data_IF_275602131277
#
_entry.id   IF_275602131277
#
_cell.length_a   1.000
_cell.length_b   1.000
_cell.length_c   1.000
_cell.angle_alpha   90.00
_cell.angle_beta   90.00
_cell.angle_gamma   90.00
#
_symmetry.space_group_name_H-M   'P 1'
#
loop_
_entity.id
_entity.type
_entity.pdbx_description
1 polymer ?
#
# COMPACT_ATOMS: atom_id res chain seq x y z
N UNK A 1 4.90 -21.85 -9.26
CA UNK A 1 5.54 -22.21 -7.82
C UNK A 1 4.60 -21.88 -7.03
N UNK A 2 4.63 -22.37 -5.66
CA UNK A 2 4.10 -21.71 -4.71
C UNK A 2 4.76 -21.67 -3.68
N UNK A 3 5.69 -20.30 -2.81
CA UNK A 3 5.94 -20.08 -1.85
C UNK A 3 5.09 -19.87 -1.07
N UNK A 4 5.40 -20.83 0.59
CA UNK A 4 4.66 -20.93 1.94
C UNK A 4 5.57 -20.14 2.60
N UNK A 5 4.97 -19.01 3.44
CA UNK A 5 5.05 -18.38 4.63
C UNK A 5 4.59 -19.24 6.24
N UNK A 6 5.94 -19.23 7.20
CA UNK A 6 5.29 -20.30 8.42
C UNK A 6 4.15 -19.12 8.84
N UNK A 7 4.63 -17.78 8.88
CA UNK A 7 3.82 -16.88 9.29
C UNK A 7 3.35 -15.96 8.42
N UNK A 8 2.44 -15.15 9.09
CA UNK A 8 1.98 -13.69 8.30
C UNK A 8 2.96 -12.54 8.58
N UNK A 9 3.62 -12.30 7.33
CA UNK A 9 4.71 -11.39 7.45
C UNK A 9 4.37 -9.41 6.87
N UNK A 10 2.97 -9.78 6.41
CA UNK A 10 2.66 -8.47 6.01
C UNK A 10 2.30 -8.31 5.07
N UNK A 11 2.40 -7.51 4.19
CA UNK A 11 1.88 -6.73 2.46
C UNK A 11 3.60 -6.84 1.88
N UNK A 12 4.09 -5.96 2.17
CA UNK A 12 5.52 -5.63 1.63
C UNK A 12 6.53 -6.74 1.73
N UNK A 13 6.68 -7.12 3.30
CA UNK A 13 7.79 -8.76 3.46
C UNK A 13 7.19 -9.79 2.87
N UNK A 14 5.84 -10.14 2.53
CA UNK A 14 5.12 -11.26 1.69
C UNK A 14 5.64 -10.99 0.61
N UNK A 15 5.55 -10.16 -0.39
CA UNK A 15 6.21 -9.55 -1.60
C UNK A 15 7.58 -9.52 -1.91
N UNK A 16 7.97 -9.23 -1.16
CA UNK A 16 9.39 -9.54 -0.99
C UNK A 16 10.04 -11.25 -0.89
N UNK A 17 9.51 -12.04 -0.42
CA UNK A 17 9.50 -13.36 -0.72
C UNK A 17 9.89 -13.96 -1.97
N UNK A 18 8.76 -13.37 -2.65
CA UNK A 18 8.60 -13.90 -4.62
C UNK A 18 9.54 -12.84 -5.36
N UNK A 19 9.14 -11.46 -4.56
CA UNK A 19 10.56 -10.72 -5.73
C UNK A 19 12.07 -10.81 -5.25
N UNK A 20 12.09 -11.51 -4.27
CA UNK A 20 13.45 -12.02 -4.50
C UNK A 20 14.36 -12.84 -5.10
N UNK A 21 13.09 -13.99 -5.63
CA UNK A 21 13.54 -15.28 -6.49
C UNK A 21 12.95 -14.47 -8.32
N UNK A 22 13.01 -13.34 -8.18
CA UNK A 22 12.64 -13.18 -9.82
C UNK A 22 13.95 -12.77 -10.57
N UNK A 23 13.99 -13.63 -11.21
CA UNK A 23 15.20 -13.52 -12.57
C UNK A 23 14.93 -12.85 -13.91
N UNK A 24 13.49 -12.13 -13.96
CA UNK A 24 13.12 -11.60 -15.33
C UNK A 24 13.32 -10.19 -15.07
N UNK A 25 13.06 -9.35 -16.10
CA UNK A 25 13.22 -8.05 -16.46
C UNK A 25 12.29 -6.62 -15.38
N UNK A 26 11.40 -7.71 -15.75
CA UNK A 26 10.35 -6.74 -14.48
C UNK A 26 9.38 -8.31 -13.90
N UNK A 27 8.16 -7.45 -13.15
CA UNK A 27 7.73 -8.56 -12.14
C UNK A 27 6.23 -7.55 -12.11
N UNK A 28 4.94 -8.48 -11.48
CA UNK A 28 3.91 -7.94 -11.74
C UNK A 28 3.45 -8.49 -10.46
N UNK A 29 3.06 -7.17 -9.29
CA UNK A 29 2.37 -7.71 -8.16
C UNK A 29 0.44 -7.53 -8.42
N UNK A 30 0.08 -8.13 -7.96
CA UNK A 30 -1.38 -8.77 -8.37
C UNK A 30 -2.08 -8.89 -6.95
N UNK A 31 -2.83 -8.32 -6.09
CA UNK A 31 -3.74 -8.72 -4.91
C UNK A 31 -4.57 -9.31 -5.61
N UNK A 32 -4.48 -10.80 -4.91
CA UNK A 32 -5.93 -11.89 -5.08
C UNK A 32 -7.53 -11.16 -5.46
N UNK A 33 -7.78 -10.53 -4.73
CA UNK A 33 -8.92 -9.93 -5.52
C UNK A 33 -9.20 -8.87 -6.66
N UNK A 34 -8.03 -9.06 -7.49
CA UNK A 34 -7.63 -8.44 -8.56
C UNK A 34 -8.00 -9.13 -9.48
N UNK A 35 -9.23 -8.53 -10.65
CA UNK A 35 -8.71 -9.09 -11.80
C UNK A 35 -8.34 -8.91 -13.02
N UNK A 36 -7.15 -9.61 -13.83
CA UNK A 36 -6.71 -8.31 -14.86
C UNK A 36 -7.79 -8.92 -16.28
N UNK A 37 -7.90 -7.45 -17.06
CA UNK A 37 -8.35 -7.51 -17.90
C UNK A 37 -7.56 -8.33 -18.91
N UNK A 38 -8.07 -9.00 -20.04
CA UNK A 38 -7.29 -9.98 -20.89
C UNK A 38 -5.95 -9.11 -21.91
N UNK A 39 -6.41 -7.93 -21.89
CA UNK A 39 -4.96 -7.10 -22.39
C UNK A 39 -4.78 -6.73 -21.82
N UNK A 40 -4.47 -6.55 -20.51
CA UNK A 40 -3.56 -5.84 -19.15
C UNK A 40 -1.93 -5.98 -19.40
N UNK A 41 -2.06 -7.28 -19.63
CA UNK A 41 -0.65 -7.84 -19.23
C UNK A 41 0.40 -7.18 -20.50
N UNK A 42 -0.23 -6.92 -21.63
CA UNK A 42 0.80 -6.91 -23.31
C UNK A 42 0.31 -5.04 -23.08
N UNK A 43 -0.75 -4.39 -22.95
CA UNK A 43 0.07 -3.13 -22.49
C UNK A 43 0.54 -2.62 -21.08
N UNK A 44 0.69 -3.28 -20.48
CA UNK A 44 2.23 -3.13 -19.57
C UNK A 44 3.30 -3.06 -20.32
N UNK A 45 3.51 -3.62 -21.34
CA UNK A 45 4.40 -4.29 -22.29
C UNK A 45 4.65 -3.21 -23.50
N UNK A 46 3.42 -2.67 -23.37
CA UNK A 46 3.31 -1.22 -24.90
C UNK A 46 3.90 -0.33 -24.22
N UNK A 47 3.51 -0.11 -22.60
CA UNK A 47 3.66 0.78 -22.01
C UNK A 47 5.02 1.35 -21.80
N UNK A 48 5.74 0.33 -21.79
CA UNK A 48 7.49 0.44 -21.57
C UNK A 48 8.08 0.71 -22.76
N UNK A 49 7.81 0.70 -23.98
CA UNK A 49 8.17 0.96 -25.41
C UNK A 49 7.85 2.82 -25.14
N UNK A 50 6.68 3.01 -24.25
CA UNK A 50 6.55 4.90 -24.47
C UNK A 50 7.24 5.44 -23.44
N UNK A 51 7.84 4.70 -22.30
CA UNK A 51 8.85 5.51 -21.27
C UNK A 51 9.81 5.33 -21.53
N UNK A 52 10.58 6.30 -21.09
CA UNK A 52 12.08 5.66 -20.70
C UNK A 52 12.50 4.72 -19.31
N UNK A 53 13.46 5.40 -18.62
CA UNK A 53 13.46 4.45 -17.00
C UNK A 53 11.82 4.91 -16.38
N UNK A 54 11.62 3.90 -15.92
CA UNK A 54 10.75 3.79 -14.49
C UNK A 54 10.92 3.05 -13.66
N UNK A 55 10.45 2.68 -12.12
CA UNK A 55 9.91 2.39 -11.32
C UNK A 55 8.89 1.43 -11.44
N UNK A 56 8.08 1.61 -11.19
CA UNK A 56 5.95 0.85 -11.36
C UNK A 56 5.41 2.06 -12.09
N UNK A 57 4.69 1.17 -13.33
CA UNK A 57 3.44 1.43 -13.68
C UNK A 57 2.56 0.32 -12.85
N UNK A 58 1.52 1.41 -12.58
CA UNK A 58 -0.12 1.05 -11.97
C UNK A 58 -1.10 1.37 -13.28
N UNK A 59 -1.89 -0.22 -13.06
CA UNK A 59 -3.27 0.11 -14.00
C UNK A 59 -4.33 0.74 -13.28
N UNK A 60 -5.50 1.36 -13.56
CA UNK A 60 -6.37 2.33 -12.54
C UNK A 60 -7.26 1.08 -12.54
N UNK A 61 -8.67 0.86 -11.17
CA UNK A 61 -9.48 0.19 -11.05
C UNK A 61 -10.14 0.74 -11.61
N UNK A 62 -11.03 -0.34 -11.98
CA UNK A 62 -12.73 0.09 -13.01
C UNK A 62 -13.47 0.23 -11.49
N UNK A 63 -13.60 0.09 -10.25
CA UNK A 63 -14.10 0.74 -9.33
C UNK A 63 -13.45 2.21 -8.46
N UNK A 64 -14.05 3.15 -9.06
CA UNK A 64 -13.35 4.35 -8.78
C UNK A 64 -12.75 4.83 -7.05
N UNK A 65 -13.63 4.09 -6.70
CA UNK A 65 -13.20 3.84 -4.76
C UNK A 65 -11.28 3.74 -4.62
N UNK A 66 -10.94 2.86 -5.60
CA UNK A 66 -9.49 2.14 -5.68
C UNK A 66 -8.73 3.39 -6.07
N UNK A 67 -9.34 4.19 -6.70
CA UNK A 67 -7.99 5.42 -7.91
C UNK A 67 -8.09 6.47 -7.10
N UNK A 68 -6.67 6.77 -6.75
CA UNK A 68 -6.39 8.34 -6.28
C UNK A 68 -6.26 9.39 -6.88
N UNK A 69 -6.96 8.92 -8.53
CA UNK A 69 -7.39 10.42 -9.37
C UNK A 69 -8.24 10.41 -9.33
N UNK A 70 -9.06 11.81 -10.25
CA UNK A 70 -9.83 11.49 -10.34
C UNK A 70 -9.63 11.22 -12.22
N UNK A 71 -10.39 10.23 -12.70
CA UNK A 71 -9.68 9.82 -14.15
C UNK A 71 -10.84 10.43 -15.15
N UNK A 72 -10.91 11.51 -15.12
CA UNK A 72 -11.39 12.33 -16.16
C UNK A 72 -11.00 11.42 -17.53
N UNK A 73 -11.91 10.86 -18.68
CA UNK A 73 -11.33 10.35 -19.72
C UNK A 73 -10.09 10.15 -20.61
N UNK A 74 -9.39 10.82 -19.68
CA UNK A 74 -7.97 10.86 -20.49
C UNK A 74 -7.24 9.64 -20.22
N UNK A 75 -6.18 9.21 -21.71
CA UNK A 75 -5.96 7.78 -21.98
C UNK A 75 -4.20 8.42 -21.66
N UNK A 76 -3.77 9.16 -21.85
CA UNK A 76 -2.64 9.42 -21.29
C UNK A 76 -1.70 8.64 -19.65
N UNK A 77 -0.54 8.24 -20.44
CA UNK A 77 0.20 8.05 -19.01
C UNK A 77 0.50 9.39 -18.47
N UNK A 78 0.31 9.01 -16.78
CA UNK A 78 0.56 10.16 -15.97
C UNK A 78 1.58 10.02 -15.50
N UNK A 79 3.01 10.86 -14.58
CA UNK A 79 3.73 10.11 -14.03
C UNK A 79 3.07 10.86 -13.14
N UNK A 80 3.26 10.26 -11.53
CA UNK A 80 2.55 10.40 -10.75
C UNK A 80 3.84 10.17 -9.16
N UNK A 81 3.31 10.85 -8.02
CA UNK A 81 3.95 10.37 -6.84
C UNK A 81 3.93 9.06 -6.12
N UNK A 82 3.05 8.50 -6.08
CA UNK A 82 2.78 7.37 -5.42
C UNK A 82 1.34 6.47 -6.02
N UNK A 83 1.62 5.15 -6.01
CA UNK A 83 -0.08 4.37 -6.55
C UNK A 83 -0.36 3.53 -5.46
N UNK A 84 -1.64 2.95 -5.61
CA UNK A 84 -2.25 1.60 -4.95
C UNK A 84 -1.61 0.39 -5.04
N UNK A 85 -1.20 -0.17 -4.19
CA UNK A 85 -0.46 -1.85 -3.83
C UNK A 85 -1.22 -2.66 -4.78
N UNK A 86 -2.68 -2.70 -5.01
CA UNK A 86 -3.74 -3.38 -5.47
C UNK A 86 -2.89 -4.40 -7.15
N UNK A 87 -2.16 -3.57 -7.77
CA UNK A 87 -1.27 -3.80 -9.13
C UNK A 87 -0.32 -3.47 -9.39
N UNK A 88 0.83 -3.71 -9.44
CA UNK A 88 2.14 -2.56 -9.55
C UNK A 88 2.97 -3.08 -10.35
N UNK A 89 3.42 -3.31 -11.71
CA UNK A 89 4.53 -3.48 -12.84
C UNK A 89 6.03 -2.90 -12.56
N UNK A 90 6.39 -3.67 -11.74
CA UNK A 90 7.41 -3.13 -11.17
C UNK A 90 9.21 -3.74 -12.33
N UNK A 91 9.84 -2.86 -12.40
CA UNK A 91 11.26 -2.80 -12.76
C UNK A 91 12.00 -3.12 -11.98
N UNK A 92 12.83 -4.29 -12.55
CA UNK A 92 13.58 -5.63 -11.26
C UNK A 92 14.86 -4.66 -10.97
N UNK A 93 15.35 -4.07 -12.02
CA UNK A 93 16.40 -3.56 -11.94
C UNK A 93 16.31 -2.29 -11.24
N UNK A 94 15.43 -1.47 -10.79
CA UNK A 94 15.09 -0.36 -10.12
C UNK A 94 14.95 -0.96 -8.69
N UNK A 95 13.74 -1.27 -8.73
CA UNK A 95 13.61 -2.24 -7.35
C UNK A 95 14.88 -2.55 -6.68
N UNK A 96 16.01 -3.74 -7.33
CA UNK A 96 17.06 -4.02 -6.56
C UNK A 96 17.85 -3.43 -6.10
N UNK A 97 17.65 -2.00 -5.95
CA UNK A 97 19.42 -0.72 -6.38
C UNK A 97 18.21 -0.03 -4.56
N UNK A 98 17.09 -0.20 -4.51
CA UNK A 98 16.39 0.38 -3.42
C UNK A 98 16.02 -0.99 -2.16
N UNK A 99 16.24 -2.04 -2.82
CA UNK A 99 16.47 -3.15 -1.64
C UNK A 99 14.56 -3.64 -1.71
N UNK A 100 13.79 -3.49 -2.41
CA UNK A 100 12.26 -3.44 -2.48
C UNK A 100 11.32 -2.99 -1.80
N UNK A 101 10.85 -3.97 -0.81
CA UNK A 101 9.52 -3.34 0.26
C UNK A 101 10.40 -2.98 1.62
N UNK A 102 10.18 -2.26 2.50
CA UNK A 102 11.07 -2.28 3.96
C UNK A 102 9.93 -3.07 5.00
N UNK A 103 10.52 -3.98 5.25
CA UNK A 103 9.81 -5.16 6.16
C UNK A 103 9.01 -4.84 7.13
N UNK A 104 9.71 -3.69 7.19
CA UNK A 104 9.16 -2.99 8.87
C UNK A 104 7.64 -2.85 8.68
N UNK A 105 6.85 -2.44 7.85
CA UNK A 105 5.84 -2.09 7.41
C UNK A 105 5.15 -3.28 7.43
N UNK A 106 4.33 -3.74 8.04
CA UNK A 106 3.35 -4.85 7.75
C UNK A 106 2.24 -4.95 6.87
N UNK A 107 1.58 -3.44 7.16
CA UNK A 107 0.52 -3.32 6.46
C UNK A 107 0.06 -1.46 6.41
N UNK A 108 0.11 -1.12 5.68
CA UNK A 108 -0.01 0.52 4.95
C UNK A 108 1.22 1.46 5.02
N UNK A 109 1.38 2.33 4.08
CA UNK A 109 2.68 2.71 3.83
C UNK A 109 3.28 2.21 3.39
N UNK A 110 3.50 0.98 2.88
CA UNK A 110 4.86 0.01 2.39
C UNK A 110 5.06 0.54 0.68
N UNK A 111 3.70 0.40 -0.02
CA UNK A 111 3.74 0.94 -1.57
C UNK A 111 4.23 2.66 -1.52
N UNK A 112 3.68 3.33 -0.63
CA UNK A 112 4.16 4.91 -0.66
C UNK A 112 5.64 5.18 -0.49
N UNK A 113 5.96 4.03 0.84
CA UNK A 113 7.48 4.26 1.03
C UNK A 113 8.26 4.38 -0.27
N UNK A 114 7.54 2.47 -1.12
CA UNK A 114 8.60 1.68 -2.19
C UNK A 114 8.60 3.16 -3.21
N UNK A 115 7.47 3.71 -3.51
CA UNK A 115 7.26 4.75 -4.50
C UNK A 115 8.54 6.06 -4.25
N UNK A 116 8.22 6.65 -2.78
CA UNK A 116 9.12 7.51 -2.38
C UNK A 116 10.45 7.16 -2.41
N UNK A 117 11.17 5.55 -2.17
CA UNK A 117 12.44 5.70 -2.61
C UNK A 117 12.35 5.59 -3.83
N UNK A 118 11.88 4.87 -4.79
CA UNK A 118 12.30 4.88 -6.10
C UNK A 118 12.49 6.30 -6.28
N UNK A 119 11.28 6.99 -6.76
CA UNK A 119 11.68 8.55 -6.71
C UNK A 119 12.91 9.18 -6.13
N UNK A 120 13.76 8.93 -4.88
CA UNK A 120 14.60 9.62 -4.38
C UNK A 120 15.63 8.71 -5.01
N UNK A 121 15.29 7.78 -5.88
CA UNK A 121 16.43 7.03 -6.71
C UNK A 121 16.42 7.19 -8.74
N UNK A 122 15.75 8.56 -8.59
CA UNK A 122 15.65 8.98 -10.02
C UNK A 122 14.77 8.08 -11.09
N UNK A 123 14.18 7.12 -10.11
CA UNK A 123 12.85 6.37 -10.79
C UNK A 123 11.72 6.86 -10.83
N UNK A 124 10.70 6.46 -12.01
CA UNK A 124 9.35 7.59 -12.26
C UNK A 124 8.64 6.23 -11.70
N UNK A 125 7.18 7.18 -11.49
CA UNK A 125 6.57 6.26 -10.71
C UNK A 125 5.55 6.74 -12.27
N UNK A 126 4.45 5.71 -12.48
CA UNK A 126 3.60 5.81 -13.68
C UNK A 126 2.16 5.21 -13.32
N UNK A 127 1.28 5.81 -13.78
CA UNK A 127 -0.58 5.37 -14.22
C UNK A 127 -0.61 5.02 -15.57
N UNK A 128 -0.71 3.95 -15.73
CA UNK A 128 -1.48 4.09 -17.48
C UNK A 128 -3.49 3.70 -17.29
N UNK A 129 -3.48 5.25 -17.64
CA UNK A 129 -5.12 5.28 -17.43
C UNK A 129 -6.00 3.90 -18.52
N UNK A 130 -4.88 3.30 -19.64
CA UNK A 130 -5.75 2.47 -20.63
C UNK A 130 -5.75 1.02 -19.84
N UNK A 131 -4.78 0.61 -18.84
CA UNK A 131 -4.67 -0.47 -18.48
C UNK A 131 -5.77 -0.60 -17.13
N UNK A 132 -6.69 -1.26 -17.22
CA UNK A 132 -7.76 -1.57 -16.34
C UNK A 132 -7.68 -3.04 -15.72
N UNK A 133 -8.31 -2.54 -14.67
CA UNK A 133 -8.40 -3.84 -13.92
C UNK A 133 -9.34 -3.84 -13.03
N UNK A 134 -10.39 -5.48 -12.53
CA UNK A 134 -11.42 -4.79 -11.55
C UNK A 134 -10.97 -5.66 -9.77
N UNK A 135 -10.77 -4.56 -9.39
CA UNK A 135 -10.86 -4.81 -7.98
C UNK A 135 -12.01 -4.37 -6.95
N UNK A 136 -11.96 -6.01 -6.44
CA UNK A 136 -13.65 -6.00 -5.50
C UNK A 136 -13.40 -5.37 -4.23
N UNK A 137 -12.12 -5.40 -4.04
CA UNK A 137 -11.68 -4.87 -2.38
C UNK A 137 -12.50 -5.38 -1.45
N UNK A 138 -11.83 -5.82 0.26
CA UNK A 138 -12.18 -6.39 1.04
C UNK A 138 -12.75 -8.05 0.99
N UNK A 139 -12.75 -8.27 -0.30
CA UNK A 139 -13.68 -9.57 -0.34
C UNK A 139 -12.89 -10.89 0.03
N UNK A 140 -11.53 -10.90 0.18
CA UNK A 140 -10.34 -11.62 0.74
C UNK A 140 -10.38 -12.65 2.05
N UNK A 141 -11.47 -12.12 2.54
CA UNK A 141 -10.86 -12.88 4.10
C UNK A 141 -12.42 -13.19 4.60
N UNK A 142 -13.11 -14.09 5.48
CA UNK A 142 -14.12 -14.77 6.24
C UNK A 142 -14.90 -13.83 6.96
N UNK A 143 -15.94 -13.67 7.05
CA UNK A 143 -16.87 -12.66 8.39
C UNK A 143 -16.16 -12.41 9.58
N UNK A 144 -15.94 -13.94 10.22
CA UNK A 144 -15.72 -14.50 11.68
C UNK A 144 -14.25 -13.63 12.05
N UNK A 145 -13.30 -13.31 11.05
CA UNK A 145 -12.06 -12.67 11.02
C UNK A 145 -12.06 -11.39 11.02
N UNK A 146 -13.69 -10.58 10.93
CA UNK A 146 -13.43 -9.76 10.43
C UNK A 146 -12.98 -8.30 11.48
N UNK A 147 -13.59 -8.53 12.78
CA UNK A 147 -13.51 -8.05 14.00
C UNK A 147 -11.64 -7.97 14.45
N UNK A 148 -11.25 -9.02 14.54
CA UNK A 148 -9.50 -8.98 15.04
C UNK A 148 -9.03 -8.59 13.71
N UNK A 149 -9.30 -8.68 12.40
CA UNK A 149 -8.74 -7.87 11.13
C UNK A 149 -8.67 -6.20 11.45
N UNK A 150 -10.28 -5.47 11.66
CA UNK A 150 -10.53 -4.36 11.92
C UNK A 150 -9.25 -3.56 13.10
N UNK A 151 -9.40 -4.41 14.12
CA UNK A 151 -8.16 -4.01 15.16
C UNK A 151 -6.95 -4.05 15.12
N UNK A 152 -6.63 -5.09 14.01
CA UNK A 152 -5.22 -5.04 13.38
C UNK A 152 -5.24 -3.82 12.53
N UNK A 153 -5.83 -3.67 11.45
CA UNK A 153 -6.05 -2.17 10.59
C UNK A 153 -5.53 -1.14 11.35
N UNK A 154 -6.80 -1.12 12.21
CA UNK A 154 -6.29 0.42 12.99
C UNK A 154 -5.52 0.51 13.88
N UNK A 155 -4.49 -0.74 14.24
CA UNK A 155 -3.22 -0.23 15.42
C UNK A 155 -2.03 -0.19 14.09
N UNK A 156 -2.17 -1.03 12.81
CA UNK A 156 -0.86 -1.17 12.05
C UNK A 156 -1.18 0.46 11.00
N UNK A 157 -2.15 0.94 10.74
CA UNK A 157 -2.66 2.78 10.45
C UNK A 157 -1.98 3.59 11.20
N UNK A 158 -2.22 3.67 12.19
CA UNK A 158 -1.32 4.03 13.66
C UNK A 158 0.24 3.89 13.00
N UNK A 159 0.43 2.85 13.57
CA UNK A 159 2.09 2.09 13.71
C UNK A 159 2.58 2.85 12.60
N UNK A 160 1.84 2.68 11.51
CA UNK A 160 2.69 3.02 10.01
C UNK A 160 2.42 4.46 9.48
N UNK A 161 1.69 5.26 10.08
CA UNK A 161 1.51 6.52 9.44
C UNK A 161 3.54 7.20 11.00
N UNK A 162 3.29 6.91 12.13
CA UNK A 162 3.97 7.25 12.68
C UNK A 162 5.94 6.95 11.93
N UNK A 163 5.86 5.62 11.78
CA UNK A 163 7.09 5.55 11.66
C UNK A 163 7.55 5.76 9.77
N UNK A 164 6.88 6.20 8.94
CA UNK A 164 7.17 6.66 7.67
C UNK A 164 7.51 7.77 7.82
N UNK A 165 6.51 8.67 8.99
CA UNK A 165 7.06 9.99 8.99
C UNK A 165 8.84 10.65 9.70
N UNK A 166 8.66 9.30 10.49
CA UNK A 166 9.76 9.22 11.19
C UNK A 166 11.08 9.05 10.16
N UNK A 167 10.66 8.10 9.74
CA UNK A 167 11.77 7.30 8.47
C UNK A 167 11.98 8.49 7.62
N UNK A 168 10.92 8.93 6.75
CA UNK A 168 11.67 10.06 6.16
C UNK A 168 11.79 11.45 6.27
N UNK A 169 11.14 11.78 7.09
CA UNK A 169 11.69 13.61 8.02
C UNK A 169 11.50 13.60 9.17
N UNK A 170 11.59 12.77 9.50
CA UNK A 170 12.33 12.83 11.46
C UNK A 170 11.20 12.62 12.42
N UNK A 171 11.97 12.28 13.74
CA UNK A 171 10.93 11.96 14.68
C UNK A 171 10.19 13.63 15.59
N UNK A 172 10.81 15.15 15.24
CA UNK A 172 10.00 16.26 15.43
C UNK A 172 8.73 16.22 14.27
N UNK A 173 8.90 16.00 13.26
CA UNK A 173 7.81 15.93 12.01
C UNK A 173 7.02 14.37 12.43
N UNK A 174 7.06 13.66 12.43
CA UNK A 174 6.25 12.48 13.26
C UNK A 174 5.46 12.60 14.15
N UNK A 175 6.07 13.39 15.42
CA UNK A 175 5.24 13.70 16.12
C UNK A 175 4.04 14.93 16.20
N UNK A 176 4.08 15.75 14.75
CA UNK A 176 3.49 16.81 14.66
C UNK A 176 2.84 15.83 14.07
N UNK A 177 2.69 15.11 12.77
CA UNK A 177 1.62 14.54 11.65
C UNK A 177 1.27 13.96 12.67
N UNK A 178 1.31 13.18 13.42
CA UNK A 178 0.30 12.11 14.24
C UNK A 178 -0.41 12.75 15.60
N UNK A 179 -0.15 14.58 15.42
CA UNK A 179 -1.02 14.28 17.09
C UNK A 179 -1.92 14.95 17.03
N UNK A 180 -2.79 14.92 15.82
CA UNK A 180 -3.99 15.44 15.40
C UNK A 180 -4.98 13.90 15.64
N UNK A 181 -3.97 12.96 14.75
CA UNK A 181 -4.58 11.64 14.90
C UNK A 181 -4.61 10.85 16.44
N UNK A 182 -3.44 11.05 17.13
CA UNK A 182 -3.80 10.96 18.54
C UNK A 182 -4.84 11.42 19.42
N UNK A 183 -4.49 12.89 19.58
CA UNK A 183 -5.94 13.68 19.61
C UNK A 183 -7.05 13.24 19.71
N UNK A 184 -7.58 13.03 18.75
CA UNK A 184 -8.73 12.38 18.35
C UNK A 184 -9.40 11.00 18.46
N UNK A 185 -8.16 10.58 18.48
CA UNK A 185 -8.53 8.88 19.17
C UNK A 185 -8.50 9.11 20.81
N UNK A 186 -7.99 9.51 21.22
CA UNK A 186 -7.86 9.87 22.36
C UNK A 186 -9.49 10.15 22.79
N UNK A 187 -9.67 11.21 22.31
CA UNK A 187 -11.22 12.06 22.46
C UNK A 187 -11.75 10.82 22.08
N UNK A 188 -12.22 10.29 21.30
CA UNK A 188 -13.10 8.59 20.15
C UNK A 188 -12.99 7.88 21.96
N UNK A 189 -12.12 7.69 21.99
CA UNK A 189 -11.67 6.24 23.17
C UNK A 189 -12.65 6.71 24.67
N UNK A 190 -12.38 7.77 24.57
CA UNK A 190 -13.21 7.95 25.89
C UNK A 190 -14.44 8.45 25.81
N UNK A 191 -14.88 8.83 24.81
CA UNK A 191 -16.52 9.07 24.24
C UNK A 191 -17.04 7.61 24.55
N UNK A 192 -16.25 6.69 23.70
CA UNK A 192 -16.84 5.24 23.55
C UNK A 192 -16.89 4.64 24.70
N UNK A 193 -16.24 4.60 25.10
CA UNK A 193 -16.28 3.92 26.79
C UNK A 193 -17.00 4.49 27.89
N UNK A 194 -17.42 5.96 27.62
CA UNK A 194 -18.86 6.63 28.70
C UNK A 194 -20.01 6.02 28.24
N UNK A 195 -19.75 6.09 26.57
CA UNK A 195 -21.05 5.74 25.83
C UNK A 195 -21.67 4.51 25.78
N UNK A 196 -20.82 3.23 26.78
CA UNK A 196 -21.07 1.62 26.90
C UNK A 196 -20.48 1.07 25.46
N UNK A 197 -20.02 1.99 24.41
CA UNK A 197 -20.11 1.17 23.23
C UNK A 197 -18.47 0.37 22.73
N UNK A 198 -18.45 -0.77 23.52
CA UNK A 198 -17.54 -1.45 23.44
C UNK A 198 -16.42 -1.50 22.58
N UNK A 199 -16.93 -2.23 21.42
CA UNK A 199 -16.11 -2.48 20.45
C UNK A 199 -15.70 -1.02 19.62
N UNK A 200 -15.98 -0.15 19.61
CA UNK A 200 -15.77 1.30 19.01
C UNK A 200 -14.45 1.68 20.16
N UNK A 201 -14.67 1.56 21.76
CA UNK A 201 -13.72 2.35 22.48
C UNK A 201 -12.59 1.17 22.50
N UNK A 202 -12.70 -0.32 21.97
CA UNK A 202 -11.83 -0.79 21.44
C UNK A 202 -10.80 -0.85 20.00
N UNK A 203 -12.14 -0.30 19.00
CA UNK A 203 -11.22 0.20 17.81
C UNK A 203 -9.65 1.61 18.17
N UNK A 204 -10.47 1.87 19.36
CA UNK A 204 -9.35 3.41 19.40
C UNK A 204 -7.83 3.09 19.88
N UNK A 205 -8.83 2.43 21.00
CA UNK A 205 -7.86 2.23 21.96
C UNK A 205 -6.44 0.91 21.35
N UNK A 206 -6.53 0.23 20.09
CA UNK A 206 -5.99 -0.61 19.06
C UNK A 206 -4.77 1.03 18.62
N UNK A 207 -5.72 1.69 18.23
CA UNK A 207 -5.02 3.33 17.39
C UNK A 207 -3.87 3.77 18.15
N UNK A 208 -4.38 4.02 19.46
CA UNK A 208 -3.62 4.63 20.42
C UNK A 208 -2.64 4.20 20.83
N UNK A 209 -2.45 2.35 21.08
CA UNK A 209 -1.92 1.40 21.19
C UNK A 209 -0.46 1.32 19.83
N UNK A 210 -0.96 1.32 18.86
CA UNK A 210 -0.17 1.54 17.75
C UNK A 210 0.74 2.82 17.69
N UNK A 211 0.83 3.96 17.83
CA UNK A 211 1.45 4.99 18.34
C UNK A 211 2.40 4.77 19.30
N UNK A 212 2.31 4.31 20.59
CA UNK A 212 3.12 3.90 22.05
C UNK A 212 3.72 3.25 21.68
N UNK A 213 4.14 2.02 20.37
CA UNK A 213 5.13 1.07 20.36
C UNK A 213 5.86 1.28 19.07
N UNK A 214 5.95 2.58 18.37
CA UNK A 214 6.01 3.08 17.21
C UNK A 214 7.32 3.80 17.38
#
# INVERSE_FOLDING_TARGET
ECILSKENLGYGAGNNLGLSRVETSYALIVNPDVTLNNDAVNKFFLSINNLGDFGIIAPISQNEKYNNFNINEDKEIKEVDNVKGFAMFLNMKNLKQINFFDDNFFLYFEEIDLCRRLKKNNSKIFIDPTIKVSHLGGTSHNSEIEKPMELSRNWHWMWSTFYFHKKHYGYLTAMIKILPKLSSSLIKFIIFLITFQKYKSEIYKHRLSGIINS
#
